data_IF_922715213304
#
_entry.id   IF_922715213304
#
_cell.length_a   1.000
_cell.length_b   1.000
_cell.length_c   1.000
_cell.angle_alpha   90.00
_cell.angle_beta   90.00
_cell.angle_gamma   90.00
#
_symmetry.space_group_name_H-M   'P 1'
#
loop_
_entity.id
_entity.type
_entity.pdbx_description
1 polymer ?
#
# COMPACT_ATOMS: atom_id res chain seq x y z
N UNK A 1 66.45 13.09 8.06
CA UNK A 1 65.71 13.45 6.50
C UNK A 1 64.56 12.52 6.85
N UNK A 2 63.21 12.94 6.82
CA UNK A 2 62.86 14.08 6.36
C UNK A 2 61.39 14.54 7.26
N UNK A 3 61.73 16.34 7.41
CA UNK A 3 60.23 16.81 7.99
C UNK A 3 59.03 16.84 7.04
N UNK A 4 57.59 16.66 6.88
CA UNK A 4 56.89 17.38 6.08
C UNK A 4 56.26 16.97 5.09
N UNK A 5 55.25 16.08 5.21
CA UNK A 5 53.74 16.26 5.00
C UNK A 5 52.55 16.37 5.71
N UNK A 6 51.80 17.17 5.39
CA UNK A 6 50.36 17.08 5.78
C UNK A 6 49.75 16.08 7.26
N UNK A 7 49.42 16.39 8.11
CA UNK A 7 48.38 17.73 8.67
C UNK A 7 47.56 17.99 7.34
N UNK A 8 46.46 16.93 7.13
CA UNK A 8 45.08 17.07 6.80
C UNK A 8 44.18 15.87 6.21
N UNK A 9 43.81 15.17 7.06
CA UNK A 9 43.03 13.86 7.01
C UNK A 9 42.10 13.92 7.94
N UNK A 10 42.27 14.89 8.69
CA UNK A 10 41.03 14.47 10.08
C UNK A 10 39.41 14.69 9.06
N UNK A 11 38.80 14.05 8.53
CA UNK A 11 37.66 14.30 7.79
C UNK A 11 37.01 12.59 7.19
N UNK A 12 36.89 11.43 8.06
CA UNK A 12 36.50 10.43 7.76
C UNK A 12 35.16 9.98 8.74
N UNK A 13 33.93 11.54 8.98
CA UNK A 13 32.67 11.20 7.95
C UNK A 13 33.02 9.98 7.52
N UNK A 14 31.51 8.85 7.89
CA UNK A 14 31.00 9.12 8.07
C UNK A 14 30.64 7.57 9.24
N UNK A 15 30.11 8.10 10.76
CA UNK A 15 29.23 6.95 11.55
C UNK A 15 28.34 6.78 10.29
N UNK A 16 28.01 5.57 9.61
CA UNK A 16 26.29 5.26 9.42
C UNK A 16 26.16 5.06 10.33
N UNK A 17 25.11 5.74 10.79
CA UNK A 17 23.73 5.33 11.62
C UNK A 17 23.21 4.03 10.37
N UNK A 18 22.85 2.93 11.21
CA UNK A 18 21.99 2.08 10.52
C UNK A 18 20.84 2.76 9.94
N UNK A 19 20.59 3.03 8.63
CA UNK A 19 19.31 3.49 8.15
C UNK A 19 18.21 2.46 9.06
N UNK A 20 17.65 2.79 9.88
CA UNK A 20 16.45 2.05 10.42
C UNK A 20 15.15 2.12 9.32
N UNK A 21 14.75 1.16 8.64
CA UNK A 21 13.93 1.43 7.83
C UNK A 21 11.97 1.35 9.03
N UNK A 22 12.18 3.00 9.33
CA UNK A 22 11.00 3.51 9.85
C UNK A 22 9.99 2.65 9.06
N UNK A 23 9.00 1.70 9.63
CA UNK A 23 8.08 1.54 9.45
C UNK A 23 7.03 2.43 8.69
N UNK A 24 6.67 2.52 7.95
CA UNK A 24 5.29 3.68 7.73
C UNK A 24 4.33 3.75 8.31
N UNK A 25 3.94 2.74 8.99
CA UNK A 25 3.10 2.84 10.44
C UNK A 25 3.23 2.70 11.34
N UNK A 26 4.45 3.35 11.68
CA UNK A 26 4.66 4.06 13.13
C UNK A 26 4.85 5.44 12.72
N UNK A 27 4.81 6.13 11.56
CA UNK A 27 4.85 7.42 10.82
C UNK A 27 2.91 7.32 10.86
N UNK A 28 2.32 6.74 10.49
CA UNK A 28 0.63 7.26 10.34
C UNK A 28 -0.25 8.35 11.62
N UNK A 29 0.48 8.02 12.50
CA UNK A 29 -0.39 8.75 13.55
C UNK A 29 0.33 10.46 13.50
N UNK A 30 1.47 10.15 13.68
CA UNK A 30 2.35 11.77 13.62
C UNK A 30 1.88 12.41 12.15
N UNK A 31 1.89 11.80 10.95
CA UNK A 31 1.04 12.73 9.71
C UNK A 31 -0.24 12.38 10.21
N UNK A 32 -1.28 12.12 10.48
CA UNK A 32 -2.73 12.46 10.88
C UNK A 32 -2.53 13.54 11.92
N UNK A 33 -1.81 13.62 13.44
CA UNK A 33 -1.67 14.97 13.83
C UNK A 33 -1.73 15.78 13.39
N UNK A 34 -0.40 15.85 12.59
CA UNK A 34 -0.10 16.67 12.07
C UNK A 34 -0.81 17.27 11.02
N UNK A 35 -1.56 17.03 9.83
CA UNK A 35 -2.16 17.38 9.17
C UNK A 35 -3.67 18.08 9.85
N UNK A 36 -4.06 17.31 11.06
CA UNK A 36 -5.14 18.40 12.24
C UNK A 36 -4.74 19.09 12.12
N UNK A 37 -3.17 19.41 12.13
CA UNK A 37 -3.06 20.76 13.03
C UNK A 37 -2.91 21.91 11.98
N UNK A 38 -2.66 21.90 10.75
CA UNK A 38 -2.39 22.01 9.13
C UNK A 38 -3.84 22.55 9.14
N UNK A 39 -5.02 21.79 9.36
CA UNK A 39 -6.61 21.85 8.85
C UNK A 39 -7.09 22.38 10.27
N UNK A 40 -6.49 22.86 11.25
CA UNK A 40 -7.46 23.18 12.20
C UNK A 40 -8.50 24.42 12.33
N UNK A 41 -7.88 25.16 11.26
CA UNK A 41 -9.31 26.43 11.27
C UNK A 41 -10.49 26.04 10.01
N UNK A 42 -11.13 26.75 10.07
CA UNK A 42 -12.68 26.63 9.44
C UNK A 42 -12.39 26.62 7.77
N UNK A 43 -12.64 25.69 7.15
CA UNK A 43 -12.10 26.06 5.28
C UNK A 43 -11.00 24.94 5.44
N UNK A 44 -9.78 25.30 6.29
CA UNK A 44 -8.42 24.64 5.76
C UNK A 44 -8.33 23.36 5.01
N UNK A 45 -9.30 22.65 5.57
CA UNK A 45 -8.96 20.95 4.85
C UNK A 45 -9.81 21.63 3.41
N UNK A 46 -10.63 22.16 3.50
CA UNK A 46 -11.19 22.06 2.03
C UNK A 46 -10.25 23.13 0.60
N UNK A 47 -9.61 23.80 1.66
CA UNK A 47 -8.66 24.78 1.15
C UNK A 47 -7.44 23.90 0.44
N UNK A 48 -7.08 23.32 1.29
CA UNK A 48 -5.45 22.42 1.16
C UNK A 48 -5.86 21.25 0.12
N UNK A 49 -7.17 20.57 0.52
CA UNK A 49 -7.73 19.55 -0.22
C UNK A 49 -7.59 20.13 -2.35
N UNK A 50 -7.92 21.57 -2.52
CA UNK A 50 -8.25 21.88 -3.72
C UNK A 50 -6.61 22.53 -3.87
N UNK A 51 -5.85 22.81 -3.31
CA UNK A 51 -4.40 22.82 -3.49
C UNK A 51 -3.50 21.43 -4.16
N UNK A 52 -3.98 20.36 -3.61
CA UNK A 52 -3.52 19.31 -3.48
C UNK A 52 -4.07 18.52 -4.54
N UNK A 53 -5.11 19.26 -4.96
CA UNK A 53 -5.95 18.46 -6.53
C UNK A 53 -6.97 17.35 -6.05
N UNK A 54 -7.16 17.02 -4.80
CA UNK A 54 -7.99 16.40 -4.36
C UNK A 54 -9.33 16.63 -4.30
N UNK A 55 -10.33 15.84 -3.98
CA UNK A 55 -11.71 15.98 -3.48
C UNK A 55 -11.81 16.70 -1.92
N UNK A 56 -12.66 17.71 -1.32
CA UNK A 56 -12.69 17.71 0.49
C UNK A 56 -13.21 16.76 0.96
N UNK A 57 -13.63 15.66 0.44
CA UNK A 57 -14.35 14.35 0.70
C UNK A 57 -12.95 13.43 1.13
N UNK A 58 -12.02 13.76 0.41
CA UNK A 58 -10.64 13.06 0.38
C UNK A 58 -10.28 12.77 1.48
N UNK A 59 -10.02 14.69 2.07
CA UNK A 59 -8.82 15.01 2.62
C UNK A 59 -9.59 14.33 4.09
N UNK A 60 -10.82 14.78 4.44
CA UNK A 60 -12.25 14.43 5.88
C UNK A 60 -11.82 13.14 5.81
N UNK A 61 -11.92 12.00 5.13
CA UNK A 61 -11.62 10.39 5.19
C UNK A 61 -10.23 10.11 5.58
N UNK A 62 -8.93 10.87 5.30
CA UNK A 62 -7.91 10.63 5.91
C UNK A 62 -7.89 11.28 7.05
N UNK A 63 -8.44 12.33 7.69
CA UNK A 63 -8.42 12.98 9.20
C UNK A 63 -8.95 11.79 10.19
N UNK A 64 -10.38 11.44 9.42
CA UNK A 64 -11.32 10.35 10.08
C UNK A 64 -10.37 8.97 10.33
N UNK A 65 -9.28 8.79 9.85
CA UNK A 65 -8.42 7.51 9.82
C UNK A 65 -9.32 6.47 8.91
N UNK A 66 -10.41 6.36 7.88
CA UNK A 66 -10.95 6.10 6.88
C UNK A 66 -10.12 5.95 5.76
N UNK A 67 -9.02 6.09 6.11
CA UNK A 67 -7.88 6.36 4.82
C UNK A 67 -6.50 6.51 5.63
N UNK A 68 -5.75 5.51 4.32
CA UNK A 68 -4.32 5.46 4.85
C UNK A 68 -3.31 6.66 4.23
N UNK A 69 -2.32 7.32 4.81
CA UNK A 69 -1.65 8.09 3.73
C UNK A 69 -0.89 7.71 3.54
N UNK A 70 -0.29 8.12 1.97
CA UNK A 70 0.86 7.73 1.58
C UNK A 70 2.13 8.64 1.71
N UNK A 71 3.60 8.05 1.76
CA UNK A 71 4.53 8.95 1.16
C UNK A 71 4.27 10.27 0.89
N UNK A 72 4.24 10.05 -0.69
CA UNK A 72 3.91 10.64 -1.78
C UNK A 72 2.70 12.07 -1.31
N UNK A 73 1.70 11.68 -0.39
CA UNK A 73 0.54 12.40 -0.56
C UNK A 73 1.52 13.64 0.74
N UNK A 74 2.12 12.65 1.80
CA UNK A 74 2.69 13.55 3.17
C UNK A 74 3.94 14.73 2.00
N UNK A 75 4.83 14.49 1.29
CA UNK A 75 5.82 14.94 0.42
C UNK A 75 5.16 16.00 -0.29
N UNK A 76 3.76 15.69 -0.77
CA UNK A 76 3.15 16.49 -1.46
C UNK A 76 2.47 17.85 -0.77
N UNK A 77 2.04 17.74 0.50
CA UNK A 77 1.28 18.63 1.53
C UNK A 77 2.64 19.02 2.18
N UNK A 78 3.73 18.73 2.52
CA UNK A 78 4.84 19.81 2.72
C UNK A 78 5.69 20.73 1.39
N UNK A 79 5.24 19.87 0.03
CA UNK A 79 5.61 20.76 -0.95
C UNK A 79 4.63 22.11 -1.39
N UNK A 80 3.06 21.88 -1.37
CA UNK A 80 2.31 22.85 -1.87
C UNK A 80 1.93 23.61 -0.84
N UNK A 81 2.21 22.99 0.10
CA UNK A 81 2.29 24.66 1.49
C UNK A 81 3.73 25.02 1.76
N UNK A 82 4.88 24.79 1.35
CA UNK A 82 5.60 24.99 1.52
C UNK A 82 6.60 24.22 3.04
N UNK A 83 5.99 23.85 4.02
CA UNK A 83 6.72 23.44 4.89
C UNK A 83 8.11 22.59 4.63
N UNK A 84 8.62 22.98 5.57
CA UNK A 84 10.29 22.03 5.18
C UNK A 84 10.39 20.78 4.75
N UNK A 85 11.00 20.00 4.25
CA UNK A 85 10.71 18.38 3.83
C UNK A 85 11.08 17.29 5.10
N UNK A 86 10.52 16.93 5.71
CA UNK A 86 10.23 15.83 6.65
C UNK A 86 9.81 16.70 7.95
N UNK A 87 8.93 17.68 7.20
CA UNK A 87 8.23 18.38 8.86
C UNK A 87 7.22 17.32 9.24
N UNK A 88 6.57 16.31 8.41
CA UNK A 88 5.27 16.16 8.62
C UNK A 88 5.42 14.64 9.44
N UNK A 89 6.94 14.27 9.67
CA UNK A 89 7.53 12.83 9.76
C UNK A 89 7.81 12.93 11.07
N UNK A 90 7.79 14.24 12.22
CA UNK A 90 7.61 14.40 13.35
C UNK A 90 6.76 15.43 13.73
N UNK A 91 5.88 14.96 15.31
CA UNK A 91 5.41 15.57 16.33
C UNK A 91 5.33 16.77 16.32
N UNK A 92 4.28 18.09 15.78
CA UNK A 92 4.87 19.57 15.80
C UNK A 92 3.58 19.94 17.15
N UNK A 93 3.45 21.42 17.38
CA UNK A 93 2.58 21.82 18.31
C UNK A 93 2.25 23.24 16.99
N UNK A 94 0.89 23.93 17.66
CA UNK A 94 0.55 25.00 16.70
C UNK A 94 1.39 26.29 16.01
N UNK A 95 2.64 26.33 16.98
CA UNK A 95 3.77 27.50 17.09
C UNK A 95 4.42 27.11 16.08
N UNK A 96 4.47 25.81 15.81
CA UNK A 96 5.79 25.21 15.39
C UNK A 96 5.60 25.00 13.88
N UNK A 97 3.81 25.51 13.37
CA UNK A 97 3.51 25.56 11.98
C UNK A 97 4.14 27.37 11.27
N UNK A 98 5.01 27.09 10.09
CA UNK A 98 5.57 28.29 9.60
C UNK A 98 4.46 29.44 9.04
N UNK A 99 4.42 30.64 9.30
CA UNK A 99 3.82 31.44 8.70
C UNK A 99 3.07 31.11 7.31
N UNK A 100 4.16 31.28 6.63
CA UNK A 100 4.37 30.80 4.92
C UNK A 100 3.27 29.64 4.35
N UNK A 101 3.19 28.88 5.44
CA UNK A 101 2.28 27.68 5.06
C UNK A 101 0.42 27.81 5.77
N UNK A 102 0.67 28.32 6.55
CA UNK A 102 -0.54 29.13 6.86
C UNK A 102 -1.35 30.59 5.98
N UNK A 103 -0.69 30.86 5.35
CA UNK A 103 -0.46 31.82 4.40
C UNK A 103 -1.23 31.35 3.06
N UNK A 104 -0.34 30.44 2.79
CA UNK A 104 -0.51 29.73 1.62
C UNK A 104 -1.97 28.89 1.77
N UNK A 105 -2.22 27.94 2.90
CA UNK A 105 -3.58 27.38 3.28
C UNK A 105 -5.05 28.15 3.34
N UNK A 106 -4.76 29.31 3.90
CA UNK A 106 -5.86 30.61 4.29
C UNK A 106 -6.12 31.23 2.76
N UNK A 107 -5.13 31.37 1.98
CA UNK A 107 -5.05 31.92 0.62
C UNK A 107 -5.69 31.07 -0.39
N UNK A 108 -5.19 29.51 -0.36
CA UNK A 108 -5.18 28.73 -1.21
C UNK A 108 -4.11 28.80 -2.54
N UNK A 109 -2.71 29.60 -1.80
CA UNK A 109 -1.89 29.68 -3.27
C UNK A 109 -0.97 28.42 -2.86
N UNK A 110 -0.89 27.25 -3.52
CA UNK A 110 0.38 26.71 -3.64
C UNK A 110 1.58 27.07 -4.04
N UNK A 111 2.28 26.42 -3.28
CA UNK A 111 3.87 27.20 -3.37
C UNK A 111 4.23 25.98 -4.70
N UNK A 112 4.05 24.96 -4.25
CA UNK A 112 4.32 23.64 -5.88
C UNK A 112 3.48 23.25 -6.74
N UNK A 113 3.34 23.20 -7.31
CA UNK A 113 2.64 22.16 -7.99
C UNK A 113 2.55 20.37 -7.45
N UNK A 114 1.72 20.00 -6.76
CA UNK A 114 1.22 18.97 -6.86
C UNK A 114 1.28 17.93 -8.04
N UNK A 115 2.05 16.65 -8.45
CA UNK A 115 2.23 16.00 -9.19
C UNK A 115 1.93 14.68 -8.61
N UNK A 116 1.28 14.20 -7.89
CA UNK A 116 0.80 13.00 -7.62
C UNK A 116 -0.01 12.32 -8.17
N UNK A 117 -0.26 11.09 -8.79
CA UNK A 117 -0.81 10.74 -9.88
C UNK A 117 -2.46 10.39 -9.22
N UNK A 118 -2.86 11.08 -8.30
CA UNK A 118 -4.24 10.77 -7.63
C UNK A 118 -4.89 11.57 -8.41
N UNK A 119 -5.35 11.51 -9.15
CA UNK A 119 -7.31 11.80 -9.46
C UNK A 119 -7.23 12.37 -10.83
N UNK A 120 -8.32 11.53 -11.82
CA UNK A 120 -9.55 12.27 -11.45
C UNK A 120 -10.93 11.49 -11.37
N UNK A 121 -11.59 11.49 -10.55
CA UNK A 121 -13.16 11.69 -10.56
C UNK A 121 -13.51 12.65 -11.29
N UNK A 122 -14.67 11.88 -12.39
CA UNK A 122 -15.04 12.55 -13.83
C UNK A 122 -15.93 13.65 -12.90
N UNK A 123 -15.95 15.28 -13.53
CA UNK A 123 -16.94 16.36 -13.32
C UNK A 123 -18.03 16.09 -14.31
N UNK A 124 -19.29 16.18 -13.53
CA UNK A 124 -20.94 15.87 -14.08
C UNK A 124 -20.83 17.37 -15.00
N UNK A 125 -21.17 16.82 -16.27
CA UNK A 125 -21.40 18.10 -17.71
C UNK A 125 -22.13 18.70 -17.28
N UNK A 126 -22.36 19.54 -17.14
CA UNK A 126 -23.15 21.27 -16.85
C UNK A 126 -23.80 21.26 -18.02
N UNK A 127 -24.66 20.48 -19.02
CA UNK A 127 -25.51 20.39 -19.43
C UNK A 127 -26.67 20.70 -19.59
N UNK A 128 -27.22 21.87 -19.45
CA UNK A 128 -28.56 22.48 -19.20
C UNK A 128 -29.78 21.89 -19.71
N UNK A 129 -30.31 20.51 -19.38
CA UNK A 129 -31.35 19.89 -20.25
C UNK A 129 -32.57 20.90 -20.96
N UNK A 130 -32.40 20.14 -22.05
CA UNK A 130 -33.58 20.83 -23.42
C UNK A 130 -35.03 20.85 -22.97
N UNK A 131 -35.80 21.49 -22.22
CA UNK A 131 -37.18 21.26 -22.07
C UNK A 131 -37.96 20.20 -22.07
N UNK A 132 -38.58 19.25 -21.09
CA UNK A 132 -39.27 18.21 -21.59
C UNK A 132 -40.28 17.87 -22.45
N UNK A 133 -40.31 17.69 -23.49
CA UNK A 133 -41.59 17.18 -24.29
C UNK A 133 -42.31 16.17 -23.76
N UNK A 134 -43.94 16.22 -23.31
CA UNK A 134 -44.54 15.26 -22.78
C UNK A 134 -44.43 13.95 -22.68
N UNK A 135 -44.41 13.01 -21.70
CA UNK A 135 -44.50 12.07 -21.63
C UNK A 135 -43.75 11.10 -20.63
N UNK A 136 -42.45 11.71 -19.57
CA UNK A 136 -41.66 10.63 -19.26
C UNK A 136 -42.30 10.35 -17.85
N UNK A 137 -42.14 9.30 -17.63
CA UNK A 137 -41.67 7.92 -16.91
C UNK A 137 -41.25 8.77 -15.27
N UNK A 138 -41.49 8.30 -13.83
CA UNK A 138 -41.12 9.42 -12.85
C UNK A 138 -39.12 9.35 -13.00
N UNK A 139 -38.76 10.85 -13.03
CA UNK A 139 -37.11 10.56 -12.88
C UNK A 139 -37.10 9.67 -11.76
N UNK A 140 -36.34 8.56 -11.78
CA UNK A 140 -35.71 7.65 -10.44
C UNK A 140 -35.04 8.70 -9.73
N UNK A 141 -34.77 8.82 -8.32
CA UNK A 141 -34.59 9.70 -7.36
C UNK A 141 -33.10 9.35 -7.23
N UNK A 142 -31.76 10.46 -6.36
CA UNK A 142 -31.10 10.87 -7.18
C UNK A 142 -30.39 9.99 -5.95
N UNK A 143 -31.02 9.85 -5.07
CA UNK A 143 -30.65 9.16 -3.78
C UNK A 143 -30.39 7.05 -4.23
N UNK A 144 -30.96 6.44 -5.21
CA UNK A 144 -31.30 5.35 -5.83
C UNK A 144 -30.20 5.50 -7.10
N UNK A 145 -30.18 6.44 -7.65
CA UNK A 145 -28.75 6.24 -8.65
C UNK A 145 -27.42 5.99 -7.68
N UNK A 146 -27.17 6.90 -6.49
CA UNK A 146 -25.84 6.75 -5.43
C UNK A 146 -25.80 5.80 -4.64
N UNK A 147 -27.00 4.86 -4.63
CA UNK A 147 -27.02 3.22 -4.27
C UNK A 147 -26.68 2.59 -5.27
N UNK A 148 -26.85 2.55 -6.27
CA UNK A 148 -26.70 1.26 -7.45
C UNK A 148 -25.15 1.83 -7.90
N UNK A 149 -24.93 3.19 -8.37
CA UNK A 149 -23.35 3.57 -7.94
C UNK A 149 -22.27 3.15 -6.93
N UNK A 150 -22.31 3.00 -5.51
CA UNK A 150 -21.78 2.47 -4.41
C UNK A 150 -22.01 0.82 -4.76
N UNK A 151 -23.14 0.26 -4.63
CA UNK A 151 -22.78 -1.48 -5.44
C UNK A 151 -22.11 -1.68 -6.14
N UNK A 152 -22.03 -1.26 -7.44
CA UNK A 152 -21.24 -1.31 -8.83
C UNK A 152 -20.02 -0.89 -8.27
N UNK A 153 -19.31 0.10 -7.99
CA UNK A 153 -18.38 0.01 -7.11
C UNK A 153 -17.87 -0.79 -6.46
N UNK A 154 -18.60 -1.64 -5.38
CA UNK A 154 -18.52 -2.37 -4.66
C UNK A 154 -18.21 -3.89 -4.77
N UNK A 155 -18.89 -3.98 -5.94
CA UNK A 155 -18.88 -5.34 -7.51
C UNK A 155 -17.77 -5.15 -7.92
N UNK A 156 -17.72 -3.96 -8.35
CA UNK A 156 -16.31 -3.87 -9.25
C UNK A 156 -15.13 -4.48 -8.17
N UNK A 157 -14.94 -3.45 -7.10
CA UNK A 157 -13.42 -3.81 -5.57
C UNK A 157 -13.80 -5.39 -5.78
N UNK A 158 -14.82 -6.03 -5.42
CA UNK A 158 -15.08 -7.91 -5.10
C UNK A 158 -14.06 -8.37 -6.35
N UNK A 159 -15.14 -8.29 -7.99
CA UNK A 159 -13.82 -8.58 -8.89
C UNK A 159 -12.78 -8.96 -8.80
N UNK A 160 -12.10 -7.74 -8.40
CA UNK A 160 -10.76 -6.89 -8.51
C UNK A 160 -9.97 -7.97 -6.58
N UNK A 161 -10.41 -7.72 -6.02
CA UNK A 161 -10.27 -8.86 -4.57
C UNK A 161 -9.65 -10.19 -4.99
N UNK A 162 -10.96 -10.51 -5.68
CA UNK A 162 -10.98 -12.02 -5.86
C UNK A 162 -9.73 -12.33 -7.07
N UNK A 163 -9.68 -11.52 -8.64
CA UNK A 163 -8.69 -11.93 -9.69
C UNK A 163 -7.30 -11.76 -9.00
N UNK A 164 -6.94 -10.69 -7.74
CA UNK A 164 -5.68 -11.01 -7.28
C UNK A 164 -5.74 -12.13 -6.51
N UNK A 165 -6.53 -12.75 -5.69
CA UNK A 165 -6.67 -13.69 -4.69
C UNK A 165 -6.41 -14.95 -5.83
N UNK A 166 -6.79 -15.25 -6.78
CA UNK A 166 -7.04 -15.98 -7.86
C UNK A 166 -5.08 -16.13 -8.04
N UNK A 167 -4.87 -15.02 -8.27
CA UNK A 167 -3.50 -15.18 -9.06
C UNK A 167 -2.57 -15.62 -7.95
N UNK A 168 -2.65 -15.24 -6.67
CA UNK A 168 -1.39 -15.10 -6.07
C UNK A 168 -1.32 -17.14 -5.73
N UNK A 169 -2.74 -17.84 -5.74
CA UNK A 169 -3.29 -19.16 -5.37
C UNK A 169 -2.30 -19.83 -6.45
N UNK A 170 -2.90 -18.87 -7.89
CA UNK A 170 -1.83 -19.91 -8.98
C UNK A 170 -0.56 -19.39 -9.44
N UNK A 171 0.31 -18.44 -8.72
CA UNK A 171 1.52 -18.06 -8.08
C UNK A 171 2.16 -19.44 -7.26
N UNK A 172 1.16 -19.56 -5.83
CA UNK A 172 1.57 -20.89 -5.08
C UNK A 172 1.79 -22.49 -5.92
N UNK A 173 0.30 -22.50 -6.23
CA UNK A 173 0.50 -23.79 -7.02
C UNK A 173 1.68 -23.94 -8.04
N UNK A 174 1.95 -23.21 -8.97
CA UNK A 174 3.13 -22.96 -9.39
C UNK A 174 4.67 -23.53 -8.66
N UNK A 175 4.57 -22.28 -7.49
CA UNK A 175 5.77 -22.90 -6.88
C UNK A 175 6.03 -23.96 -6.09
N UNK A 176 4.76 -24.90 -5.66
CA UNK A 176 4.50 -26.11 -5.25
C UNK A 176 5.15 -26.96 -6.72
N UNK A 177 4.56 -27.33 -7.27
CA UNK A 177 4.78 -27.49 -8.73
C UNK A 177 6.11 -28.02 -8.78
N UNK A 178 6.79 -26.87 -9.03
CA UNK A 178 8.29 -26.16 -9.25
C UNK A 178 8.81 -25.47 -8.39
N UNK A 179 9.02 -26.00 -7.61
CA UNK A 179 9.89 -25.18 -6.73
C UNK A 179 11.69 -25.12 -7.11
N UNK A 180 12.38 -24.12 -6.88
CA UNK A 180 13.03 -23.69 -6.56
C UNK A 180 14.52 -24.83 -6.27
N UNK A 181 14.16 -25.38 -5.60
CA UNK A 181 15.48 -26.83 -5.23
C UNK A 181 14.25 -27.78 -5.57
N UNK A 182 14.39 -29.14 -6.17
CA UNK A 182 13.64 -30.13 -6.75
C UNK A 182 13.72 -30.91 -5.63
N UNK A 183 12.87 -31.50 -4.86
CA UNK A 183 13.01 -32.10 -3.47
C UNK A 183 13.32 -33.43 -4.33
N UNK A 184 13.12 -34.10 -5.41
CA UNK A 184 14.51 -35.04 -5.58
C UNK A 184 15.71 -34.96 -5.93
N UNK A 185 15.99 -34.15 -5.64
CA UNK A 185 17.42 -33.88 -5.58
C UNK A 185 18.06 -33.42 -4.36
N UNK A 186 17.03 -33.62 -3.00
CA UNK A 186 17.34 -33.60 -1.81
C UNK A 186 17.54 -34.39 -1.41
N UNK A 187 16.55 -35.59 -1.75
CA UNK A 187 16.57 -36.86 -1.44
C UNK A 187 17.45 -37.57 -2.08
N UNK A 188 18.15 -37.10 -3.24
CA UNK A 188 19.25 -37.99 -3.44
C UNK A 188 20.16 -37.75 -2.96
N UNK A 189 20.77 -36.29 -2.84
CA UNK A 189 21.72 -35.80 -2.06
C UNK A 189 21.77 -36.31 -0.19
N UNK A 190 20.96 -36.92 0.26
CA UNK A 190 20.50 -37.14 1.64
C UNK A 190 21.14 -38.82 1.71
N UNK A 191 19.92 -39.29 1.07
CA UNK A 191 20.63 -41.13 0.15
C UNK A 191 21.96 -41.07 -0.03
N UNK A 192 22.87 -40.32 -0.29
CA UNK A 192 23.75 -40.22 -0.57
C UNK A 192 24.71 -40.15 0.76
N UNK A 193 24.24 -39.17 1.78
CA UNK A 193 24.76 -39.03 2.88
C UNK A 193 24.11 -40.25 4.00
N UNK A 194 23.63 -40.28 3.58
CA UNK A 194 23.12 -41.75 4.22
C UNK A 194 23.94 -43.10 4.08
N UNK A 195 24.02 -43.33 2.84
CA UNK A 195 24.82 -44.43 2.47
C UNK A 195 26.45 -44.37 3.18
N UNK A 196 26.85 -43.05 2.87
CA UNK A 196 28.17 -42.79 2.93
C UNK A 196 28.57 -42.72 4.57
N UNK A 197 27.81 -42.50 5.19
CA UNK A 197 28.07 -42.56 7.06
C UNK A 197 27.15 -43.88 7.56
N UNK A 198 28.45 -43.97 8.99
CA UNK A 198 27.59 -45.00 9.82
C UNK A 198 27.09 -44.94 10.33
N UNK A 199 25.40 -44.81 10.17
CA UNK A 199 24.56 -43.77 11.18
C UNK A 199 23.69 -45.03 11.76
N UNK A 200 23.30 -45.05 12.78
CA UNK A 200 22.53 -45.29 13.74
C UNK A 200 21.07 -45.69 12.84
N UNK A 201 20.42 -46.91 13.36
CA UNK A 201 19.16 -47.09 12.50
C UNK A 201 17.83 -46.39 13.20
N UNK A 202 18.44 -45.72 13.54
CA UNK A 202 16.91 -44.83 14.47
C UNK A 202 16.70 -43.74 13.75
N UNK A 203 18.26 -43.03 13.63
CA UNK A 203 18.82 -42.08 12.91
C UNK A 203 18.29 -41.63 11.23
N UNK A 204 18.55 -43.16 10.09
CA UNK A 204 18.41 -43.64 8.76
C UNK A 204 16.59 -43.36 9.20
N UNK A 205 16.20 -44.17 9.92
CA UNK A 205 14.80 -44.15 10.00
C UNK A 205 14.15 -42.96 9.83
N UNK A 206 14.78 -42.05 10.87
CA UNK A 206 14.00 -40.68 10.61
C UNK A 206 14.07 -39.68 9.76
N UNK A 207 15.67 -39.67 9.38
CA UNK A 207 15.86 -39.33 8.06
C UNK A 207 14.78 -39.69 6.27
N UNK A 208 14.42 -40.96 6.77
CA UNK A 208 13.96 -41.14 5.27
C UNK A 208 12.69 -40.75 5.82
N UNK A 209 11.89 -41.08 7.03
CA UNK A 209 10.37 -40.76 7.52
C UNK A 209 10.38 -39.06 7.24
N UNK A 210 11.23 -38.14 7.56
CA UNK A 210 11.46 -36.59 6.83
C UNK A 210 11.05 -36.32 6.04
N UNK A 211 11.93 -37.04 4.72
CA UNK A 211 11.99 -36.93 3.45
C UNK A 211 10.43 -37.28 2.94
N UNK A 212 9.27 -38.54 3.64
CA UNK A 212 8.53 -38.91 3.17
C UNK A 212 7.30 -38.39 3.32
N UNK A 213 7.60 -37.59 4.98
CA UNK A 213 6.39 -36.40 5.27
C UNK A 213 6.42 -35.03 4.27
N UNK A 214 8.11 -34.52 3.83
CA UNK A 214 7.89 -33.43 2.98
C UNK A 214 6.71 -33.88 1.80
N UNK A 215 7.49 -34.96 1.12
CA UNK A 215 6.39 -35.26 0.14
C UNK A 215 5.25 -35.16 0.14
N UNK A 216 4.49 -35.86 1.03
CA UNK A 216 3.44 -35.95 1.79
C UNK A 216 2.50 -35.01 2.08
N UNK A 217 3.62 -33.82 2.34
CA UNK A 217 2.97 -32.60 2.86
C UNK A 217 2.69 -31.57 1.15
N UNK A 218 3.32 -32.33 0.45
CA UNK A 218 3.76 -31.22 -0.42
C UNK A 218 2.15 -31.85 -1.44
N UNK A 219 1.85 -33.13 -1.73
CA UNK A 219 0.82 -33.52 -2.50
C UNK A 219 -0.40 -33.23 -1.76
N UNK A 220 -0.36 -32.63 -0.52
CA UNK A 220 -1.51 -31.99 0.56
C UNK A 220 -1.77 -31.40 -0.11
N UNK A 221 -0.70 -29.68 0.18
CA UNK A 221 -0.89 -28.59 -0.33
C UNK A 221 -1.26 -28.46 -1.59
N UNK A 222 -0.82 -29.10 -2.45
CA UNK A 222 -1.24 -29.11 -4.10
C UNK A 222 -2.68 -29.06 -4.04
N UNK A 223 -3.61 -30.18 -3.38
CA UNK A 223 -4.88 -30.44 -3.26
C UNK A 223 -5.65 -29.36 -3.09
N UNK A 224 -5.12 -28.48 -1.44
CA UNK A 224 -5.43 -27.49 -1.11
C UNK A 224 -5.37 -26.16 -1.66
N UNK A 225 -4.55 -26.33 -2.78
CA UNK A 225 -4.34 -25.55 -3.76
C UNK A 225 -5.41 -25.29 -4.78
N UNK A 226 -5.52 -26.46 -5.49
CA UNK A 226 -6.44 -26.47 -6.35
C UNK A 226 -8.01 -26.56 -5.81
N UNK A 227 -8.43 -27.00 -4.76
CA UNK A 227 -10.28 -26.91 -3.80
C UNK A 227 -9.79 -25.16 -3.62
N UNK A 228 -9.15 -24.49 -3.37
CA UNK A 228 -8.91 -23.26 -2.86
C UNK A 228 -9.11 -22.09 -4.02
N UNK A 229 -8.47 -22.60 -5.27
CA UNK A 229 -8.78 -21.80 -6.67
C UNK A 229 -10.44 -22.14 -7.34
N UNK A 230 -10.78 -23.54 -7.07
CA UNK A 230 -12.06 -23.78 -7.29
C UNK A 230 -12.65 -23.41 -6.70
N UNK A 231 -12.81 -22.90 -5.64
CA UNK A 231 -13.60 -21.78 -4.75
C UNK A 231 -13.95 -20.77 -4.95
N UNK A 232 -12.51 -20.15 -5.05
CA UNK A 232 -12.78 -18.64 -5.76
C UNK A 232 -13.06 -18.27 -6.90
N UNK A 233 -13.08 -19.44 -7.84
CA UNK A 233 -13.48 -19.19 -9.10
C UNK A 233 -15.57 -19.46 -8.89
N UNK A 234 -15.87 -20.21 -8.46
CA UNK A 234 -17.03 -20.13 -8.14
C UNK A 234 -18.08 -18.92 -7.64
N UNK A 235 -17.24 -18.05 -6.61
CA UNK A 235 -17.23 -17.00 -6.52
C UNK A 235 -17.81 -16.21 -7.28
N UNK A 236 -17.40 -16.11 -8.44
CA UNK A 236 -17.65 -15.46 -9.22
C UNK A 236 -18.66 -15.73 -10.74
N UNK A 237 -19.12 -16.96 -10.59
CA UNK A 237 -20.16 -18.06 -11.40
C UNK A 237 -21.84 -17.40 -11.02
N UNK A 238 -21.71 -17.31 -9.59
CA UNK A 238 -23.02 -16.81 -8.95
C UNK A 238 -23.59 -15.13 -9.37
N UNK A 239 -22.84 -14.63 -10.09
CA UNK A 239 -23.49 -13.24 -10.52
C UNK A 239 -24.22 -12.98 -12.02
#
# INVERSE_FOLDING_TARGET
MGAACAHALAARLTKEEPAMEYSDEYLLPVWRTNLALLTREVGASTRLARMMTFSPSYLKLMLAGQRDFSEEFVRGVEAVTGLPPGWMDTPHESHDVPDNARDAIDNETPLARFRGTAHPVRKKSVLRPPEPIFGQQPQRRPEDDTHEAEQHRRQAHFRKVRDLAVQEVRRFERYLTHPPVELASVRAKVEDVMAAADLDERIDADLAGRLEQIDKHRHMLLRHTERLHALLAQLGEDD
#
